data_IF_682810442339
#
_entry.id   IF_682810442339
#
_cell.length_a   1.000
_cell.length_b   1.000
_cell.length_c   1.000
_cell.angle_alpha   90.00
_cell.angle_beta   90.00
_cell.angle_gamma   90.00
#
_symmetry.space_group_name_H-M   'P 1'
#
loop_
_entity.id
_entity.type
_entity.pdbx_description
1 polymer ?
#
# COMPACT_ATOMS: atom_id res chain seq x y z
N UNK A 1 -12.17 -5.62 23.31
CA UNK A 1 -11.82 -4.36 23.36
C UNK A 1 -11.40 -3.67 22.35
N UNK A 2 -11.48 -2.10 22.16
CA UNK A 2 -11.31 -1.64 20.37
C UNK A 2 -10.29 -1.15 20.06
N UNK A 3 -9.74 -1.70 18.73
CA UNK A 3 -8.91 -0.95 17.97
C UNK A 3 -8.99 0.28 18.21
N UNK A 4 -9.42 1.06 17.85
CA UNK A 4 -10.10 2.60 18.33
C UNK A 4 -9.05 2.84 19.06
N UNK A 5 -9.16 2.45 20.64
CA UNK A 5 -8.49 3.11 21.52
C UNK A 5 -7.01 2.32 21.78
N UNK A 6 -6.60 1.34 21.21
CA UNK A 6 -5.09 0.86 20.90
C UNK A 6 -4.65 2.16 20.10
N UNK A 7 -5.41 1.97 19.08
CA UNK A 7 -5.29 3.32 17.62
C UNK A 7 -4.52 5.13 18.48
N UNK A 8 -5.58 5.45 19.50
CA UNK A 8 -5.13 6.77 19.85
C UNK A 8 -4.16 6.28 20.60
N UNK A 9 -3.98 5.62 21.48
CA UNK A 9 -2.68 5.62 22.55
C UNK A 9 -1.53 5.43 21.48
N UNK A 10 -1.11 4.81 20.53
CA UNK A 10 -0.13 4.90 19.77
C UNK A 10 -0.07 5.28 18.74
N UNK A 11 -0.77 6.64 18.18
CA UNK A 11 -0.83 7.54 17.73
C UNK A 11 0.16 8.48 18.32
N UNK A 12 2.03 9.14 17.59
CA UNK A 12 1.84 9.34 16.13
C UNK A 12 2.88 7.47 15.59
N UNK A 13 2.89 6.72 16.76
CA UNK A 13 3.79 5.45 16.87
C UNK A 13 3.58 4.72 15.72
N UNK A 14 2.40 4.57 15.27
CA UNK A 14 1.78 3.75 14.13
C UNK A 14 2.39 3.92 12.93
N UNK A 15 2.92 5.60 12.72
CA UNK A 15 3.66 5.72 11.41
C UNK A 15 4.64 5.18 11.29
N UNK A 16 5.45 4.51 12.13
CA UNK A 16 6.41 3.61 12.53
C UNK A 16 6.25 1.81 12.79
N UNK A 17 5.22 1.50 12.74
CA UNK A 17 5.04 0.72 13.12
C UNK A 17 4.06 -0.45 12.62
N UNK A 18 4.21 -0.43 10.99
CA UNK A 18 4.22 -1.34 9.77
C UNK A 18 2.94 -2.85 10.14
N UNK A 19 3.42 -3.76 10.95
CA UNK A 19 2.62 -4.33 11.24
C UNK A 19 0.60 -3.68 11.52
N UNK A 20 1.06 -3.37 12.64
CA UNK A 20 -0.41 -2.97 13.26
C UNK A 20 -1.05 -2.28 12.17
N UNK A 21 -0.48 -1.33 11.51
CA UNK A 21 -0.69 -0.42 10.58
C UNK A 21 -1.81 -1.42 9.35
N UNK A 22 -1.09 -2.61 8.55
CA UNK A 22 -1.33 -3.14 8.06
C UNK A 22 -2.58 -4.24 8.39
N UNK A 23 -2.62 -4.62 9.85
CA UNK A 23 -3.80 -5.32 10.28
C UNK A 23 -5.05 -4.57 10.09
N UNK A 24 -4.73 -3.13 11.00
CA UNK A 24 -5.81 -2.14 10.53
C UNK A 24 -6.71 -2.17 9.33
N UNK A 25 -5.72 -2.13 8.53
CA UNK A 25 -6.04 -1.62 6.76
C UNK A 25 -6.95 -2.72 6.31
N UNK A 26 -6.01 -3.96 6.89
CA UNK A 26 -6.39 -5.11 6.49
C UNK A 26 -7.83 -5.31 6.75
N UNK A 27 -8.57 -4.95 7.91
CA UNK A 27 -9.67 -5.73 8.55
C UNK A 27 -10.72 -4.31 7.95
N UNK A 28 -10.22 -2.70 7.96
CA UNK A 28 -11.37 -1.87 7.31
C UNK A 28 -11.47 -1.57 5.80
N UNK A 29 -9.97 -1.80 5.45
CA UNK A 29 -10.24 -1.20 3.83
C UNK A 29 -9.91 -2.25 2.89
N UNK A 30 -9.19 -3.57 3.29
CA UNK A 30 -9.03 -4.53 2.44
C UNK A 30 -9.27 -5.94 2.97
N UNK A 31 -10.69 -6.15 3.44
CA UNK A 31 -11.28 -7.09 4.36
C UNK A 31 -11.31 -8.39 3.17
N UNK A 32 -10.39 -9.14 3.68
CA UNK A 32 -10.46 -10.76 3.18
C UNK A 32 -11.83 -11.17 2.70
N UNK A 33 -13.11 -10.59 3.59
CA UNK A 33 -14.26 -11.17 2.97
C UNK A 33 -14.77 -10.47 1.85
N UNK A 34 -14.21 -9.46 1.33
CA UNK A 34 -14.44 -8.57 0.02
C UNK A 34 -13.34 -9.10 -0.98
N UNK A 35 -12.83 -10.18 -1.20
CA UNK A 35 -12.20 -10.55 -2.04
C UNK A 35 -10.39 -10.14 -1.55
N UNK A 36 -9.80 -9.49 -0.69
CA UNK A 36 -8.80 -9.62 -0.45
C UNK A 36 -7.72 -10.04 -0.11
N UNK A 37 -6.76 -10.44 -0.35
CA UNK A 37 -5.39 -11.63 -0.24
C UNK A 37 -4.94 -10.37 1.04
N UNK A 38 -4.20 -11.14 1.78
CA UNK A 38 -2.59 -10.11 2.46
C UNK A 38 -1.68 -10.74 2.15
N UNK A 39 -0.69 -9.86 1.89
CA UNK A 39 0.82 -11.02 1.92
C UNK A 39 1.84 -11.25 3.03
N UNK A 40 1.20 -10.37 4.13
CA UNK A 40 1.56 -11.19 5.43
C UNK A 40 1.02 -12.62 6.14
N UNK A 41 0.00 -12.84 5.08
CA UNK A 41 -0.40 -14.48 5.33
C UNK A 41 -0.02 -15.58 4.59
N UNK A 42 0.89 -15.42 3.34
CA UNK A 42 1.78 -15.86 2.24
C UNK A 42 3.32 -15.59 2.81
N UNK A 43 4.14 -15.15 3.03
CA UNK A 43 5.27 -14.86 3.36
C UNK A 43 5.31 -13.58 4.32
N UNK A 44 5.94 -13.83 5.34
CA UNK A 44 6.83 -11.91 6.44
C UNK A 44 7.61 -11.04 5.55
N UNK A 45 6.90 -9.93 5.39
CA UNK A 45 7.61 -9.11 4.95
C UNK A 45 8.00 -9.08 3.50
N UNK A 46 6.77 -9.54 2.69
CA UNK A 46 6.65 -9.52 1.42
C UNK A 46 7.10 -8.16 0.82
N UNK A 47 7.58 -8.41 -0.41
CA UNK A 47 8.36 -7.07 -0.95
C UNK A 47 7.37 -6.30 -1.81
N UNK A 48 7.62 -5.30 -1.31
CA UNK A 48 6.38 -3.55 -2.24
C UNK A 48 4.56 -4.28 -1.80
N UNK A 49 4.32 -5.66 -2.38
CA UNK A 49 3.37 -5.82 -1.48
C UNK A 49 2.18 -5.97 -0.41
N UNK A 50 1.39 -5.46 -0.22
CA UNK A 50 0.92 -5.54 0.97
C UNK A 50 -0.35 -6.32 0.85
N UNK A 51 -1.27 -5.88 -0.20
CA UNK A 51 -2.29 -6.42 -0.07
C UNK A 51 -2.92 -6.55 -1.84
N UNK A 52 -3.99 -7.86 -1.97
CA UNK A 52 -4.11 -8.10 -3.85
C UNK A 52 -5.58 -8.48 -3.58
N UNK A 53 -6.05 -7.79 -4.95
CA UNK A 53 -7.56 -8.41 -5.20
C UNK A 53 -8.13 -9.45 -6.37
N UNK A 54 -8.94 -9.93 -6.07
CA UNK A 54 -9.27 -10.59 -7.41
C UNK A 54 -8.47 -11.96 -7.79
N UNK A 55 -8.34 -12.70 -6.70
CA UNK A 55 -7.44 -13.82 -7.11
C UNK A 55 -7.49 -15.27 -6.70
N UNK A 56 -6.60 -15.99 -7.56
CA UNK A 56 -6.68 -17.56 -7.63
C UNK A 56 -5.27 -18.17 -7.02
N UNK A 57 -5.22 -18.76 -6.05
CA UNK A 57 -4.06 -19.48 -6.04
C UNK A 57 -3.76 -20.87 -6.76
N UNK A 58 -2.55 -21.09 -6.59
CA UNK A 58 -2.31 -22.50 -7.74
C UNK A 58 -0.40 -22.88 -7.42
N UNK A 59 -0.86 -23.73 -5.93
CA UNK A 59 0.78 -23.87 -5.45
C UNK A 59 1.26 -22.65 -4.25
N UNK A 60 2.29 -22.15 -5.34
CA UNK A 60 2.99 -20.70 -4.47
C UNK A 60 3.06 -19.78 -5.24
N UNK A 61 2.12 -19.58 -6.05
CA UNK A 61 1.60 -18.53 -6.97
C UNK A 61 -0.04 -18.24 -7.03
N UNK A 62 0.34 -16.87 -6.73
CA UNK A 62 -1.42 -16.57 -6.62
C UNK A 62 -1.30 -15.14 -7.99
N UNK A 63 -2.53 -15.47 -8.82
CA UNK A 63 -2.93 -14.52 -9.56
C UNK A 63 -3.78 -14.00 -9.83
N UNK A 64 -3.33 -12.05 -9.00
CA UNK A 64 -4.16 -11.14 -9.03
C UNK A 64 -5.00 -10.37 -9.90
N UNK A 65 -5.94 -9.61 -10.05
CA UNK A 65 -6.08 -8.57 -11.27
C UNK A 65 -5.41 -7.66 -10.66
N UNK A 66 -5.09 -7.01 -9.27
CA UNK A 66 -4.47 -5.58 -8.65
C UNK A 66 -3.92 -5.97 -7.56
N UNK A 67 -2.47 -4.99 -7.44
CA UNK A 67 -1.87 -5.43 -6.03
C UNK A 67 -1.63 -3.88 -5.73
N UNK A 68 -1.96 -3.80 -4.12
CA UNK A 68 -1.86 -2.50 -3.52
C UNK A 68 -0.43 -2.72 -2.72
N UNK A 69 0.15 -1.66 -2.68
CA UNK A 69 1.09 -0.93 -1.76
C UNK A 69 0.86 -0.09 -0.77
N UNK A 70 1.05 -0.18 0.57
CA UNK A 70 0.36 0.95 0.90
C UNK A 70 1.87 1.43 1.76
N UNK A 71 1.77 3.12 2.04
CA UNK A 71 2.78 3.76 2.38
C UNK A 71 2.34 4.98 3.17
N UNK A 72 3.27 5.02 4.19
CA UNK A 72 2.90 6.29 5.49
C UNK A 72 4.01 7.04 4.91
N UNK A 73 3.48 8.77 5.65
CA UNK A 73 4.08 9.54 5.38
C UNK A 73 4.16 10.54 6.11
N UNK A 74 5.01 11.49 7.12
CA UNK A 74 5.04 12.57 7.15
C UNK A 74 5.35 13.57 6.58
N UNK A 75 6.04 13.52 4.89
CA UNK A 75 6.67 14.96 4.67
C UNK A 75 5.64 15.53 3.36
N UNK A 76 5.66 16.71 3.32
CA UNK A 76 4.67 17.58 2.61
C UNK A 76 5.19 17.51 1.28
N UNK A 77 6.52 17.20 0.57
CA UNK A 77 6.76 17.78 -0.53
C UNK A 77 6.83 15.96 -1.01
N UNK A 78 6.47 16.29 -1.84
CA UNK A 78 6.16 15.03 -3.20
C UNK A 78 7.40 14.16 -3.48
N UNK A 79 8.47 15.29 -3.99
CA UNK A 79 9.62 15.65 -4.73
C UNK A 79 11.08 14.48 -3.21
N UNK A 80 10.30 15.14 -1.85
CA UNK A 80 11.72 14.74 -0.93
C UNK A 80 10.89 12.75 -0.63
N UNK A 81 9.22 12.62 -0.73
CA UNK A 81 8.86 11.37 -1.18
C UNK A 81 9.54 10.86 -1.91
N UNK A 82 9.28 10.78 -3.32
CA UNK A 82 9.99 10.55 -4.72
C UNK A 82 11.54 10.19 -4.26
N UNK A 83 11.61 11.18 -3.26
CA UNK A 83 13.81 10.61 -3.31
C UNK A 83 14.49 9.64 -2.68
N UNK A 84 13.41 9.36 -1.80
CA UNK A 84 13.32 8.42 -0.69
C UNK A 84 13.88 7.23 -1.64
N UNK A 85 15.11 6.22 -1.23
CA UNK A 85 15.17 5.35 -1.83
C UNK A 85 14.38 4.21 -1.72
N UNK A 86 13.91 3.48 -0.32
CA UNK A 86 12.85 2.66 -0.63
C UNK A 86 11.56 2.85 -1.21
N UNK A 87 11.05 4.21 -1.58
CA UNK A 87 10.27 4.53 -1.78
C UNK A 87 10.25 4.64 -3.64
N UNK A 88 11.20 4.68 -3.89
CA UNK A 88 11.76 4.28 -5.77
C UNK A 88 11.83 2.61 -5.38
N UNK A 89 12.91 2.11 -5.04
CA UNK A 89 12.96 0.77 -4.67
C UNK A 89 11.58 -0.15 -4.79
N UNK A 90 10.43 0.20 -4.24
CA UNK A 90 8.89 -0.47 -3.96
C UNK A 90 8.46 0.14 -5.27
N UNK A 91 8.45 1.16 -6.16
CA UNK A 91 7.99 1.59 -7.31
C UNK A 91 8.35 0.90 -8.75
N UNK A 92 10.14 0.73 -8.00
CA UNK A 92 10.61 -0.27 -9.18
C UNK A 92 9.75 -1.49 -9.45
N UNK A 93 9.96 -2.11 -8.05
CA UNK A 93 9.70 -3.63 -8.29
C UNK A 93 7.86 -3.38 -8.39
N UNK A 94 7.35 -2.97 -8.45
CA UNK A 94 5.34 -2.96 -8.85
C UNK A 94 5.81 -2.76 -10.36
N UNK A 95 6.53 -1.64 -11.07
CA UNK A 95 6.81 -1.51 -12.24
C UNK A 95 7.27 -2.97 -12.99
N UNK A 96 8.39 -3.21 -12.78
CA UNK A 96 8.58 -4.42 -13.09
C UNK A 96 8.11 -5.77 -12.58
N UNK A 97 7.34 -5.94 -11.79
CA UNK A 97 6.39 -6.93 -11.57
C UNK A 97 4.64 -7.12 -12.10
N UNK A 98 4.35 -5.85 -13.11
CA UNK A 98 3.15 -5.85 -13.60
C UNK A 98 3.08 -6.71 -14.64
N UNK A 99 2.38 -7.18 -14.97
CA UNK A 99 1.43 -7.18 -16.25
C UNK A 99 1.54 -8.98 -16.95
N UNK A 100 1.76 -8.88 -17.74
CA UNK A 100 1.22 -10.78 -18.26
C UNK A 100 2.49 -11.59 -18.08
N UNK A 101 2.28 -12.57 -17.37
CA UNK A 101 3.95 -13.00 -16.90
C UNK A 101 5.30 -12.31 -16.32
N UNK A 102 4.48 -11.55 -15.29
CA UNK A 102 5.06 -10.99 -14.69
C UNK A 102 4.92 -10.89 -12.79
N UNK A 103 5.70 -11.05 -12.19
CA UNK A 103 5.40 -10.85 -10.97
C UNK A 103 5.91 -10.74 -9.87
N UNK A 104 5.88 -10.42 -8.84
CA UNK A 104 6.77 -10.31 -7.50
C UNK A 104 7.27 -11.81 -6.78
N UNK A 105 8.63 -12.41 -7.03
CA UNK A 105 8.62 -13.55 -6.21
C UNK A 105 9.42 -12.61 -4.59
N UNK A 106 9.02 -13.63 -4.01
CA UNK A 106 8.92 -13.37 -2.15
C UNK A 106 9.38 -14.74 -1.35
N UNK A 107 10.57 -15.21 -0.54
CA UNK A 107 10.41 -16.32 0.64
C UNK A 107 9.67 -17.44 -0.41
N UNK A 108 9.62 -17.88 -1.72
CA UNK A 108 9.38 -18.91 -2.53
C UNK A 108 7.91 -19.01 -3.01
N UNK A 109 7.30 -17.51 -2.98
CA UNK A 109 5.84 -17.54 -2.96
C UNK A 109 6.14 -16.20 -4.50
N UNK A 110 5.21 -16.46 -5.33
CA UNK A 110 4.96 -15.05 -6.53
C UNK A 110 3.51 -14.47 -6.41
N UNK A 111 3.75 -13.09 -6.54
CA UNK A 111 2.39 -12.67 -6.68
C UNK A 111 1.94 -12.10 -8.38
N UNK A 112 1.65 -12.54 -9.12
CA UNK A 112 1.19 -11.82 -10.50
C UNK A 112 0.04 -10.94 -10.18
N UNK A 113 0.06 -10.13 -11.44
CA UNK A 113 -1.04 -8.68 -10.87
C UNK A 113 -0.74 -7.69 -12.57
N UNK A 114 -2.19 -7.57 -12.80
CA UNK A 114 -2.09 -6.58 -13.74
C UNK A 114 -2.12 -4.95 -13.87
N UNK A 115 -2.79 -4.39 -12.47
CA UNK A 115 -2.48 -3.53 -11.88
C UNK A 115 -2.28 -3.33 -10.17
N UNK A 116 -1.24 -2.20 -10.43
CA UNK A 116 -0.65 -1.47 -9.78
C UNK A 116 -1.16 -0.03 -8.66
N UNK A 117 -1.64 -0.06 -7.38
CA UNK A 117 -1.42 0.93 -6.49
C UNK A 117 -0.86 1.23 -5.63
N UNK A 118 -0.21 2.64 -5.64
CA UNK A 118 -0.16 2.77 -4.15
C UNK A 118 -0.88 3.84 -3.26
N UNK A 119 -1.18 3.31 -2.38
CA UNK A 119 -2.00 3.47 -1.21
C UNK A 119 -1.06 4.73 0.07
N UNK A 120 -0.77 5.80 -0.17
CA UNK A 120 -0.61 7.10 0.87
C UNK A 120 -1.40 7.00 1.84
N UNK A 121 -0.89 7.20 3.12
CA UNK A 121 -1.56 7.71 3.87
C UNK A 121 -0.61 8.90 5.05
N UNK A 122 -0.81 9.99 5.47
CA UNK A 122 -0.68 11.08 5.48
C UNK A 122 -1.40 11.34 7.14
N UNK A 123 -0.99 12.53 8.30
CA UNK A 123 -1.51 12.88 9.34
C UNK A 123 -2.27 13.75 8.74
N UNK A 124 -4.03 13.63 9.18
CA UNK A 124 -4.69 14.56 9.09
C UNK A 124 -4.35 16.34 8.87
N UNK A 125 -3.42 16.72 9.90
CA UNK A 125 -2.98 17.74 10.22
C UNK A 125 -1.86 17.90 8.72
N UNK A 126 -1.56 17.15 7.96
CA UNK A 126 -0.50 16.96 6.73
C UNK A 126 -0.78 16.93 5.47
N UNK A 127 -2.34 16.76 5.57
CA UNK A 127 -3.02 16.80 4.01
C UNK A 127 -4.10 17.52 3.72
N UNK A 128 -3.81 18.93 3.05
CA UNK A 128 -4.87 19.65 2.47
C UNK A 128 -5.54 19.26 1.27
N UNK A 129 -6.07 20.15 0.41
CA UNK A 129 -7.16 19.07 -0.74
C UNK A 129 -6.16 19.76 -1.78
N UNK A 130 -5.19 20.81 -1.56
CA UNK A 130 -4.59 21.44 -2.65
C UNK A 130 -3.74 20.51 -3.03
N UNK A 131 -2.73 20.22 -0.94
CA UNK A 131 -1.75 19.55 -1.50
C UNK A 131 -2.35 18.23 -2.02
N UNK A 132 -3.19 17.29 -1.85
CA UNK A 132 -3.77 16.31 -2.40
C UNK A 132 -3.80 16.11 -3.26
N UNK A 133 -4.15 17.33 -4.47
CA UNK A 133 -4.06 17.42 -5.75
C UNK A 133 -2.84 17.77 -6.23
N UNK A 134 -1.88 18.23 -5.72
CA UNK A 134 -0.60 18.66 -6.36
C UNK A 134 0.02 17.09 -6.84
N UNK A 135 -0.07 16.37 -5.15
CA UNK A 135 0.67 15.37 -5.63
C UNK A 135 -0.08 14.40 -6.20
N UNK A 136 -1.44 13.90 -6.06
CA UNK A 136 -1.78 13.46 -7.45
C UNK A 136 -1.77 13.42 -8.64
N UNK A 137 -1.23 15.09 -9.24
CA UNK A 137 -1.04 15.51 -10.62
C UNK A 137 0.59 15.23 -10.70
N UNK A 138 1.40 15.11 -10.12
CA UNK A 138 2.36 14.97 -10.29
C UNK A 138 2.90 13.38 -10.11
N UNK A 139 2.23 12.68 -9.58
CA UNK A 139 2.84 11.23 -9.42
C UNK A 139 1.77 10.82 -10.68
N UNK A 140 0.61 11.42 -11.22
CA UNK A 140 0.32 10.74 -12.64
C UNK A 140 1.25 11.39 -13.56
N UNK A 141 1.79 12.32 -13.83
CA UNK A 141 2.82 12.72 -14.55
C UNK A 141 3.88 11.69 -14.96
N UNK A 142 4.77 11.69 -13.38
CA UNK A 142 5.63 11.17 -13.57
C UNK A 142 5.74 9.59 -14.02
N UNK A 143 4.72 9.18 -13.25
CA UNK A 143 4.56 7.36 -12.81
C UNK A 143 3.09 6.84 -13.57
N UNK A 144 3.13 7.42 -14.91
CA UNK A 144 1.11 6.83 -15.41
C UNK A 144 0.86 5.44 -14.96
N UNK A 145 1.83 4.52 -14.87
CA UNK A 145 1.65 3.16 -14.72
C UNK A 145 1.49 2.84 -13.52
N UNK A 146 0.94 3.95 -12.67
CA UNK A 146 0.85 3.44 -11.04
C UNK A 146 -0.32 4.26 -10.71
N UNK A 147 -1.12 3.70 -10.11
CA UNK A 147 -2.53 4.34 -9.61
C UNK A 147 -2.00 5.27 -8.23
N UNK A 148 -2.39 6.41 -8.07
CA UNK A 148 -2.19 7.15 -6.58
C UNK A 148 -3.54 6.95 -6.14
N UNK A 149 -3.62 6.77 -4.59
CA UNK A 149 -4.23 6.77 -3.93
C UNK A 149 -3.82 7.83 -2.19
N UNK A 150 -4.37 9.09 -2.15
CA UNK A 150 -3.56 9.43 -0.94
C UNK A 150 -4.66 10.02 -0.06
N UNK A 151 -4.66 9.51 1.77
CA UNK A 151 -5.70 9.64 2.48
C UNK A 151 -5.23 10.10 3.70
N UNK A 152 -6.12 10.99 4.50
CA UNK A 152 -5.83 11.10 5.86
C UNK A 152 -6.45 9.21 6.57
N UNK A 153 -5.49 9.67 7.09
CA UNK A 153 -5.53 8.09 8.15
C UNK A 153 -6.15 8.19 9.06
N UNK A 154 -6.84 9.28 9.47
CA UNK A 154 -8.18 9.44 10.06
C UNK A 154 -9.57 9.28 9.62
N UNK A 155 -9.19 9.31 8.38
CA UNK A 155 -10.38 9.37 7.49
C UNK A 155 -11.13 8.15 7.41
N UNK A 156 -9.71 7.07 7.49
CA UNK A 156 -10.33 5.71 7.09
C UNK A 156 -10.65 4.49 8.68
N UNK A 157 -10.48 5.07 9.40
CA UNK A 157 -10.80 4.54 10.71
C UNK A 157 -12.61 4.79 11.68
N UNK A 158 -13.40 4.32 11.66
CA UNK A 158 -14.58 4.26 11.67
C UNK A 158 -14.83 4.02 13.61
#
# INVERSE_FOLDING_TARGET
>A
ENIKKAWEASYPQIFFERKLFEDIMGHYRYPKGSGWGHTSDIASNFKAIDFYEDFTKVGDEIFATKAVSMKTTTTKSVDNWLNTKAVRDNIDNLILGRGAGKGISWNGKTVFFDQAEIHIYMPKGNITTELKSEWLNKLAAELPSIKFEINALEELIK
#
